data_IF_083508063251
#
_entry.id   IF_083508063251
#
_cell.length_a   1.000
_cell.length_b   1.000
_cell.length_c   1.000
_cell.angle_alpha   90.00
_cell.angle_beta   90.00
_cell.angle_gamma   90.00
#
_symmetry.space_group_name_H-M   'P 1'
#
loop_
_entity.id
_entity.type
_entity.pdbx_description
1 polymer ?
#
# COMPACT_ATOMS: atom_id res chain seq x y z
N UNK A 1 50.25 20.03 33.41
CA UNK A 1 50.20 18.30 32.40
C UNK A 1 48.79 17.74 32.58
N UNK A 2 47.74 18.04 31.57
CA UNK A 2 46.63 17.54 31.74
C UNK A 2 46.36 16.38 30.70
N UNK A 3 46.30 14.89 31.23
CA UNK A 3 45.96 13.97 29.58
C UNK A 3 44.69 14.41 29.34
N UNK A 4 44.95 13.65 28.26
CA UNK A 4 44.87 14.33 27.14
C UNK A 4 43.65 12.83 26.34
N UNK A 5 42.28 12.62 27.41
CA UNK A 5 41.73 11.61 27.37
C UNK A 5 41.20 11.67 25.68
N UNK A 6 41.79 10.52 24.66
CA UNK A 6 40.95 10.14 24.01
C UNK A 6 39.79 9.62 24.00
N UNK A 7 38.41 10.10 23.95
CA UNK A 7 37.37 9.42 24.26
C UNK A 7 37.21 8.93 22.42
N UNK A 8 37.77 7.78 21.74
CA UNK A 8 37.35 7.15 20.91
C UNK A 8 35.76 7.26 20.95
N UNK A 9 35.51 7.73 19.73
CA UNK A 9 34.10 7.92 19.47
C UNK A 9 33.70 6.37 19.04
N UNK A 10 32.88 5.71 19.41
CA UNK A 10 32.68 4.73 18.89
C UNK A 10 31.23 4.64 17.78
N UNK A 11 32.31 4.16 16.01
CA UNK A 11 30.81 4.39 15.13
C UNK A 11 30.08 3.25 14.60
N UNK A 12 29.21 3.45 14.19
CA UNK A 12 28.19 2.34 14.17
C UNK A 12 28.80 1.73 13.01
N UNK A 13 28.95 0.44 12.92
CA UNK A 13 29.50 -0.22 11.73
C UNK A 13 29.64 0.01 10.26
N UNK A 14 30.10 0.34 9.80
CA UNK A 14 30.51 0.74 8.52
C UNK A 14 29.13 0.39 7.49
N UNK A 15 28.60 -0.74 7.53
CA UNK A 15 27.96 -1.81 6.46
C UNK A 15 26.58 -1.21 6.95
N UNK A 16 26.00 -0.18 7.45
CA UNK A 16 24.39 0.12 8.14
C UNK A 16 24.64 1.62 7.38
N UNK A 17 25.56 2.75 7.16
CA UNK A 17 24.94 3.36 6.48
C UNK A 17 25.50 3.73 5.41
N UNK A 18 25.82 2.60 4.87
CA UNK A 18 26.90 2.99 3.12
C UNK A 18 26.15 1.86 2.81
N UNK A 19 25.15 1.27 2.83
CA UNK A 19 24.21 0.53 1.54
C UNK A 19 23.25 1.66 1.25
N UNK A 20 23.81 2.28 -0.34
CA UNK A 20 24.08 2.39 -1.12
C UNK A 20 23.16 1.17 -2.12
N UNK A 21 21.72 1.30 -1.39
CA UNK A 21 20.68 0.57 -2.63
C UNK A 21 19.55 1.95 -1.55
N UNK A 22 20.45 2.91 -1.34
CA UNK A 22 19.33 4.18 -0.76
C UNK A 22 18.31 4.85 -1.47
N UNK A 23 17.56 4.05 -2.36
CA UNK A 23 16.19 4.35 -2.72
C UNK A 23 15.40 3.53 -2.68
N UNK A 24 15.38 2.42 -2.20
CA UNK A 24 14.63 1.19 -2.83
C UNK A 24 13.70 0.97 -1.04
N UNK A 25 13.98 1.39 -0.09
CA UNK A 25 13.50 0.79 1.40
C UNK A 25 12.06 1.25 1.59
N UNK A 26 11.67 2.66 0.92
CA UNK A 26 10.66 3.29 1.05
C UNK A 26 9.76 3.25 -0.28
N UNK A 27 10.14 2.20 -1.46
CA UNK A 27 9.43 1.81 -2.84
C UNK A 27 8.66 1.02 -2.87
N UNK A 28 7.75 0.38 -1.50
CA UNK A 28 6.98 -0.69 -1.55
C UNK A 28 5.49 -0.09 -1.32
N UNK A 29 4.67 0.74 -2.38
CA UNK A 29 3.68 1.04 -2.23
C UNK A 29 2.41 1.39 -3.40
N UNK A 30 2.24 -0.49 -4.06
CA UNK A 30 1.12 -0.38 -3.30
C UNK A 30 0.60 -0.75 -2.35
N UNK A 31 -0.67 -0.22 -2.24
CA UNK A 31 -1.60 -2.00 -2.28
C UNK A 31 -2.84 -1.21 -1.21
N UNK A 32 -3.27 -0.19 -1.75
CA UNK A 32 -4.47 -0.19 -0.96
C UNK A 32 -5.78 0.12 -1.84
N UNK A 33 -5.46 -0.20 -3.53
CA UNK A 33 -6.89 0.03 -4.31
C UNK A 33 -7.71 -1.75 -4.89
N UNK A 34 -6.64 -2.47 -4.40
CA UNK A 34 -6.92 -3.32 -5.11
C UNK A 34 -8.69 -4.72 -4.79
N UNK A 35 -8.97 -3.92 -4.20
CA UNK A 35 -10.21 -4.74 -2.86
C UNK A 35 -11.22 -5.13 -4.05
N UNK A 36 -11.28 -4.14 -5.08
CA UNK A 36 -12.53 -3.99 -6.26
C UNK A 36 -12.25 -5.07 -7.38
N UNK A 37 -10.97 -5.06 -7.60
CA UNK A 37 -10.49 -5.73 -8.64
C UNK A 37 -10.22 -7.28 -7.79
N UNK A 38 -10.20 -7.64 -6.87
CA UNK A 38 -9.89 -9.02 -6.57
C UNK A 38 -10.98 -9.29 -6.05
N UNK A 39 -11.83 -8.87 -5.99
CA UNK A 39 -14.00 -9.57 -6.04
C UNK A 39 -14.04 -9.70 -6.73
N UNK A 40 -14.16 -8.87 -8.35
CA UNK A 40 -14.46 -8.77 -9.26
C UNK A 40 -13.94 -10.17 -9.81
N UNK A 41 -12.63 -10.16 -9.93
CA UNK A 41 -11.90 -11.65 -10.28
C UNK A 41 -12.20 -12.79 -9.51
N UNK A 42 -12.43 -12.89 -9.08
CA UNK A 42 -13.23 -14.73 -7.75
C UNK A 42 -14.25 -14.41 -7.47
N UNK A 43 -15.30 -13.14 -7.38
CA UNK A 43 -16.58 -13.85 -7.21
C UNK A 43 -17.35 -13.68 -7.91
N UNK A 44 -17.51 -13.28 -9.24
CA UNK A 44 -18.10 -12.96 -10.27
C UNK A 44 -17.63 -14.07 -11.38
N UNK A 45 -16.56 -14.34 -11.70
CA UNK A 45 -15.83 -15.19 -12.13
C UNK A 45 -16.65 -16.68 -11.86
N UNK A 46 -16.36 -17.09 -10.83
CA UNK A 46 -16.57 -18.47 -10.25
C UNK A 46 -18.22 -18.91 -10.31
N UNK A 47 -19.06 -17.43 -9.98
CA UNK A 47 -20.57 -17.47 -10.17
C UNK A 47 -20.73 -17.90 -11.89
N UNK A 48 -20.40 -17.07 -12.91
CA UNK A 48 -20.66 -17.24 -13.91
C UNK A 48 -20.21 -18.04 -14.76
N UNK A 49 -19.55 -18.80 -14.51
CA UNK A 49 -19.07 -19.82 -15.42
C UNK A 49 -19.18 -20.93 -15.31
N UNK A 50 -20.53 -20.99 -14.70
CA UNK A 50 -21.85 -22.31 -15.08
C UNK A 50 -22.42 -22.03 -16.02
N UNK A 51 -23.16 -20.91 -16.51
CA UNK A 51 -23.91 -20.69 -17.42
C UNK A 51 -23.28 -20.22 -18.84
N UNK A 52 -23.29 -20.65 -19.92
CA UNK A 52 -22.81 -20.18 -21.28
C UNK A 52 -23.71 -20.15 -21.92
N UNK A 53 -24.15 -18.45 -22.01
CA UNK A 53 -24.70 -17.46 -22.97
C UNK A 53 -23.79 -16.34 -23.78
N UNK A 54 -23.93 -16.35 -24.95
CA UNK A 54 -22.98 -15.56 -25.80
C UNK A 54 -22.64 -13.84 -25.14
N UNK A 55 -23.72 -13.44 -25.11
CA UNK A 55 -23.87 -11.99 -24.27
C UNK A 55 -22.96 -11.94 -22.56
N UNK A 56 -23.36 -13.11 -21.95
CA UNK A 56 -22.98 -13.63 -20.94
C UNK A 56 -21.26 -13.57 -21.26
N UNK A 57 -20.42 -13.95 -22.02
CA UNK A 57 -19.63 -14.28 -22.28
C UNK A 57 -18.45 -12.50 -22.99
N UNK A 58 -19.39 -12.18 -23.43
CA UNK A 58 -19.22 -10.60 -23.91
C UNK A 58 -18.72 -9.78 -22.80
N UNK A 59 -19.57 -9.73 -21.88
CA UNK A 59 -19.69 -9.15 -20.97
C UNK A 59 -18.45 -9.10 -19.55
N UNK A 60 -18.60 -10.80 -19.38
CA UNK A 60 -17.44 -11.42 -18.46
C UNK A 60 -15.83 -10.58 -19.38
N UNK A 61 -15.31 -10.74 -20.88
CA UNK A 61 -14.14 -10.37 -21.24
C UNK A 61 -14.66 -8.61 -20.72
N UNK A 62 -15.09 -8.14 -20.94
CA UNK A 62 -15.28 -6.82 -20.85
C UNK A 62 -14.66 -5.97 -19.27
N UNK A 63 -15.45 -6.93 -18.23
CA UNK A 63 -15.28 -6.95 -17.32
C UNK A 63 -13.52 -8.17 -16.36
N UNK A 64 -13.03 -8.82 -17.46
CA UNK A 64 -11.61 -8.91 -17.28
C UNK A 64 -11.09 -8.11 -17.59
N UNK A 65 -10.91 -7.61 -18.74
CA UNK A 65 -10.48 -6.31 -19.19
C UNK A 65 -10.15 -5.27 -18.02
N UNK A 66 -11.10 -4.89 -18.12
CA UNK A 66 -11.15 -3.59 -16.88
C UNK A 66 -10.71 -3.65 -15.51
N UNK A 67 -10.65 -4.79 -15.40
CA UNK A 67 -9.72 -5.56 -13.51
C UNK A 67 -8.06 -5.61 -14.37
N UNK A 68 -7.82 -6.29 -15.67
CA UNK A 68 -6.84 -6.50 -15.77
C UNK A 68 -6.07 -4.79 -15.90
N UNK A 69 -6.50 -3.72 -16.71
CA UNK A 69 -6.44 -2.58 -16.60
C UNK A 69 -5.84 -2.16 -14.97
N UNK A 70 -7.10 -2.18 -14.36
CA UNK A 70 -6.59 -1.66 -12.97
C UNK A 70 -5.94 -2.55 -12.31
N UNK A 71 -5.76 -3.57 -12.13
CA UNK A 71 -4.21 -4.26 -11.63
C UNK A 71 -2.59 -3.79 -12.14
N UNK A 72 -2.86 -3.70 -13.39
CA UNK A 72 -1.84 -2.99 -14.31
C UNK A 72 -1.54 -1.73 -13.60
N UNK A 73 -2.61 -0.51 -13.38
CA UNK A 73 -2.43 0.64 -13.30
C UNK A 73 -1.54 0.29 -11.72
N UNK A 74 -2.41 -0.52 -10.67
CA UNK A 74 -1.90 -0.79 -8.98
C UNK A 74 -0.73 -1.20 -9.22
N UNK A 75 0.20 -2.19 -10.60
CA UNK A 75 1.46 -2.51 -10.46
C UNK A 75 2.40 -1.34 -10.92
N UNK A 76 2.02 -0.37 -11.93
CA UNK A 76 2.89 0.35 -11.75
C UNK A 76 3.08 1.68 -10.91
N UNK A 77 1.96 2.23 -10.30
CA UNK A 77 1.92 2.58 -8.62
C UNK A 77 2.83 1.87 -7.78
N UNK A 78 2.96 0.77 -7.68
CA UNK A 78 3.58 -0.25 -6.68
C UNK A 78 5.31 -0.60 -7.25
N UNK A 79 5.71 -0.22 -8.87
CA UNK A 79 7.05 -0.07 -9.21
C UNK A 79 7.12 1.57 -8.81
N UNK A 80 6.69 2.49 -8.08
CA UNK A 80 6.92 3.96 -8.42
C UNK A 80 7.31 4.79 -9.19
N UNK A 81 6.20 4.11 -10.60
CA UNK A 81 5.91 4.97 -11.97
C UNK A 81 5.08 5.91 -11.39
N UNK A 82 5.19 7.04 -12.36
CA UNK A 82 4.57 7.90 -11.91
C UNK A 82 3.48 7.61 -12.72
N UNK A 83 1.90 8.17 -12.04
CA UNK A 83 0.89 8.01 -13.08
C UNK A 83 0.73 9.00 -14.20
N UNK A 84 0.32 8.23 -15.32
CA UNK A 84 0.75 8.86 -16.51
C UNK A 84 -0.50 10.33 -16.32
N UNK A 85 0.23 11.20 -16.75
CA UNK A 85 -0.60 12.56 -16.87
C UNK A 85 -1.71 12.75 -17.46
N UNK A 86 -2.96 12.56 -16.97
CA UNK A 86 -4.19 12.37 -16.97
C UNK A 86 -4.46 10.29 -16.70
N UNK A 87 -4.57 10.39 -15.28
CA UNK A 87 -5.68 9.52 -14.98
C UNK A 87 -6.88 9.82 -15.74
N UNK A 88 -7.37 8.90 -16.17
CA UNK A 88 -8.76 9.31 -16.79
C UNK A 88 -9.76 9.72 -15.91
N UNK A 89 -10.28 10.69 -15.91
CA UNK A 89 -11.37 11.19 -14.99
C UNK A 89 -12.26 10.14 -14.86
N UNK A 90 -11.96 9.79 -13.18
CA UNK A 90 -13.18 8.84 -12.56
C UNK A 90 -14.77 8.97 -13.19
N UNK A 91 -15.09 7.87 -13.46
CA UNK A 91 -16.93 8.29 -14.17
C UNK A 91 -17.48 9.09 -12.96
N UNK A 92 -18.44 9.56 -13.40
CA UNK A 92 -19.42 10.14 -12.62
C UNK A 92 -19.91 9.17 -11.55
N UNK A 93 -20.23 9.27 -10.72
CA UNK A 93 -21.12 8.77 -9.61
C UNK A 93 -22.70 8.50 -10.19
N UNK A 94 -23.05 7.27 -10.96
CA UNK A 94 -23.84 6.40 -11.36
C UNK A 94 -25.24 6.09 -10.27
N UNK A 95 -26.29 6.52 -10.87
CA UNK A 95 -27.38 5.54 -10.07
C UNK A 95 -27.03 4.04 -10.49
N UNK A 96 -27.04 3.08 -9.11
CA UNK A 96 -27.28 1.71 -9.32
C UNK A 96 -28.37 1.25 -9.22
N UNK A 97 -28.66 0.67 -10.71
CA UNK A 97 -30.11 0.07 -10.74
C UNK A 97 -29.94 -1.30 -11.07
N UNK A 98 -31.02 -2.29 -9.89
CA UNK A 98 -31.03 -4.21 -9.91
C UNK A 98 -30.99 -4.60 -11.09
N UNK A 99 -29.80 -4.98 -11.52
CA UNK A 99 -29.83 -6.09 -12.46
C UNK A 99 -31.28 -6.81 -12.92
N UNK A 100 -31.29 -7.00 -13.96
CA UNK A 100 -32.59 -8.39 -14.50
C UNK A 100 -32.25 -9.82 -14.51
N UNK A 101 -30.91 -9.79 -14.81
CA UNK A 101 -30.75 -11.02 -15.35
C UNK A 101 -28.84 -10.75 -15.20
N UNK A 102 -28.15 -11.83 -15.74
CA UNK A 102 -27.03 -11.63 -15.36
C UNK A 102 -25.89 -10.70 -16.18
N UNK A 103 -26.54 -11.05 -17.35
CA UNK A 103 -25.65 -10.03 -18.05
C UNK A 103 -25.94 -8.37 -18.11
N UNK A 104 -26.93 -7.90 -17.43
CA UNK A 104 -26.88 -6.43 -16.57
C UNK A 104 -26.34 -6.24 -15.79
N UNK A 105 -26.20 -7.47 -14.59
CA UNK A 105 -25.24 -7.60 -13.39
C UNK A 105 -23.64 -7.81 -13.82
N UNK A 106 -23.03 -8.12 -14.51
CA UNK A 106 -21.59 -8.05 -15.11
C UNK A 106 -21.87 -6.30 -15.59
N UNK A 107 -22.29 -6.28 -16.85
CA UNK A 107 -22.28 -4.98 -17.08
C UNK A 107 -22.69 -3.74 -15.91
N UNK A 108 -23.36 -3.40 -15.10
CA UNK A 108 -23.49 -3.07 -14.19
C UNK A 108 -22.32 -3.00 -12.93
N UNK A 109 -21.97 -4.02 -12.83
CA UNK A 109 -20.34 -4.39 -11.83
C UNK A 109 -19.22 -3.77 -12.48
N UNK A 110 -19.35 -4.08 -14.13
CA UNK A 110 -18.05 -3.25 -14.72
C UNK A 110 -18.11 -1.87 -14.36
N UNK A 111 -19.46 -1.57 -14.33
CA UNK A 111 -19.79 -0.02 -14.35
C UNK A 111 -19.27 0.39 -13.26
N UNK A 112 -19.62 -0.32 -12.12
CA UNK A 112 -19.22 -0.03 -10.61
C UNK A 112 -17.39 -0.37 -10.22
N UNK A 113 -16.87 -0.63 -10.74
CA UNK A 113 -15.59 -0.85 -10.93
C UNK A 113 -15.01 -0.11 -11.65
N UNK A 114 -15.03 0.69 -12.64
CA UNK A 114 -14.58 1.76 -13.49
C UNK A 114 -14.58 2.99 -12.32
N UNK A 115 -15.92 3.44 -11.79
CA UNK A 115 -15.94 3.98 -11.11
C UNK A 115 -15.44 4.12 -9.87
N UNK A 116 -15.53 3.48 -8.67
CA UNK A 116 -15.19 3.14 -7.64
C UNK A 116 -13.61 3.38 -7.74
N UNK A 117 -13.29 1.85 -8.80
CA UNK A 117 -12.11 1.50 -8.90
C UNK A 117 -11.24 2.84 -9.78
N UNK A 118 -11.81 3.22 -10.27
CA UNK A 118 -10.93 4.78 -11.06
C UNK A 118 -10.87 5.44 -9.90
N UNK A 119 -11.92 6.40 -9.06
CA UNK A 119 -11.82 7.43 -8.04
C UNK A 119 -10.66 6.56 -6.77
N UNK A 120 -10.48 5.71 -6.50
CA UNK A 120 -9.56 4.72 -5.91
C UNK A 120 -8.22 4.80 -6.29
N UNK A 121 -8.08 4.66 -7.48
CA UNK A 121 -6.58 5.01 -8.28
C UNK A 121 -6.03 6.63 -8.57
N UNK A 122 -6.93 7.53 -8.28
CA UNK A 122 -6.74 8.57 -8.44
C UNK A 122 -6.62 8.73 -7.09
N UNK A 123 -7.20 8.87 -5.87
CA UNK A 123 -6.48 9.19 -4.55
C UNK A 123 -5.89 8.31 -4.09
N UNK A 124 -5.19 7.20 -4.73
CA UNK A 124 -4.11 6.48 -4.35
C UNK A 124 -2.96 6.77 -5.08
N UNK A 125 -2.79 7.56 -6.11
CA UNK A 125 -2.11 8.70 -6.75
C UNK A 125 -1.19 9.89 -6.16
N UNK A 126 -2.47 10.35 -6.16
CA UNK A 126 -2.44 11.64 -4.97
C UNK A 126 -1.73 11.37 -3.98
N UNK A 127 -2.04 10.49 -3.21
CA UNK A 127 -1.12 9.86 -1.94
C UNK A 127 0.36 9.31 -2.30
N UNK A 128 0.53 8.67 -3.18
CA UNK A 128 1.68 8.97 -3.70
C UNK A 128 2.87 9.87 -4.23
N UNK A 129 1.61 10.81 -4.41
CA UNK A 129 2.98 12.07 -5.23
C UNK A 129 3.20 12.85 -3.93
N UNK A 130 2.22 12.87 -2.67
CA UNK A 130 2.42 13.48 -1.56
C UNK A 130 3.34 12.97 -0.63
N UNK A 131 3.59 11.38 -0.61
CA UNK A 131 4.70 10.60 -0.18
C UNK A 131 5.70 10.94 -0.55
N UNK A 132 5.83 10.88 -2.40
CA UNK A 132 6.92 11.35 -2.65
C UNK A 132 7.77 12.57 -2.39
N UNK A 133 7.20 13.65 -2.31
CA UNK A 133 7.17 15.10 -2.16
C UNK A 133 7.88 15.29 -0.50
N UNK A 134 7.71 13.88 0.70
CA UNK A 134 7.73 14.12 1.99
C UNK A 134 9.46 13.30 2.23
N UNK A 135 10.28 12.95 1.02
CA UNK A 135 11.49 12.88 1.06
C UNK A 135 11.87 11.94 1.74
N UNK A 136 11.07 10.50 2.33
CA UNK A 136 11.56 9.75 3.75
C UNK A 136 12.47 8.98 3.80
N UNK A 137 13.34 8.67 2.25
CA UNK A 137 14.58 8.36 1.97
C UNK A 137 15.64 9.31 2.75
N UNK A 138 15.72 10.43 3.25
CA UNK A 138 16.50 11.41 3.52
C UNK A 138 16.11 11.75 5.63
N UNK A 139 15.17 11.22 6.10
CA UNK A 139 14.33 11.26 7.10
C UNK A 139 15.82 10.76 8.37
N UNK A 140 16.34 9.95 7.83
CA UNK A 140 17.54 9.45 8.52
C UNK A 140 18.72 9.35 8.34
N UNK A 141 19.35 10.52 7.20
CA UNK A 141 20.57 10.62 6.91
C UNK A 141 21.19 11.33 7.86
N UNK A 142 22.60 10.90 8.54
CA UNK A 142 23.11 11.04 9.81
C UNK A 142 23.33 12.68 9.53
N UNK A 143 23.37 13.85 8.19
CA UNK A 143 23.95 14.82 8.19
C UNK A 143 22.27 15.20 8.74
N UNK A 144 21.12 15.13 8.52
CA UNK A 144 19.56 15.37 8.57
C UNK A 144 19.45 15.48 10.46
N UNK A 145 19.80 13.90 10.96
CA UNK A 145 20.02 13.70 12.17
C UNK A 145 20.83 14.64 13.21
N UNK A 146 21.82 14.54 12.66
CA UNK A 146 22.95 15.75 13.78
C UNK A 146 22.29 17.32 13.47
N UNK A 147 21.71 17.48 13.02
CA UNK A 147 21.27 19.25 12.57
C UNK A 147 19.49 19.23 13.72
N UNK A 148 19.61 20.39 14.69
CA UNK A 148 17.98 19.98 14.95
C UNK A 148 16.87 20.37 14.47
N UNK A 149 17.41 21.87 13.32
CA UNK A 149 16.41 21.53 12.28
C UNK A 149 16.20 20.13 11.79
N UNK A 150 17.09 19.43 11.04
CA UNK A 150 16.87 18.42 9.96
C UNK A 150 16.17 17.37 11.42
N UNK A 151 16.27 17.70 12.40
CA UNK A 151 15.23 16.18 13.08
C UNK A 151 13.89 16.88 13.34
N UNK A 152 13.73 18.28 12.99
CA UNK A 152 12.27 18.80 13.78
C UNK A 152 11.33 18.24 11.98
N UNK A 153 12.10 18.59 10.94
CA UNK A 153 11.97 18.33 9.80
C UNK A 153 11.66 17.14 9.49
N UNK A 154 12.41 15.89 9.84
CA UNK A 154 11.94 14.78 9.96
C UNK A 154 10.60 14.25 10.40
N UNK A 155 10.92 15.13 12.11
CA UNK A 155 9.29 14.43 12.30
C UNK A 155 8.03 14.83 12.02
N UNK A 156 8.49 15.85 11.42
CA UNK A 156 6.83 16.20 10.08
C UNK A 156 6.80 15.87 9.41
N UNK A 157 7.84 15.66 8.89
CA UNK A 157 7.82 14.60 7.44
C UNK A 157 7.24 12.87 7.80
N UNK A 158 7.49 12.78 8.95
CA UNK A 158 7.13 11.14 10.10
C UNK A 158 5.73 11.22 10.25
N UNK A 159 5.25 12.55 10.85
CA UNK A 159 3.65 13.08 11.43
C UNK A 159 2.95 13.18 10.19
N UNK A 160 3.07 13.34 9.11
CA UNK A 160 2.46 14.03 7.84
C UNK A 160 2.37 12.02 7.23
N UNK A 161 3.32 11.18 6.87
CA UNK A 161 3.51 10.03 6.42
C UNK A 161 2.51 9.17 7.50
N UNK A 162 2.32 9.52 8.93
CA UNK A 162 1.16 8.38 9.07
C UNK A 162 0.02 9.29 8.96
N UNK A 163 -0.31 10.39 8.35
CA UNK A 163 -1.59 11.03 8.17
C UNK A 163 -2.06 10.72 6.84
N UNK A 164 -0.52 10.57 6.18
CA UNK A 164 -0.88 9.63 4.32
C UNK A 164 -1.43 7.97 4.77
N UNK A 165 -0.81 7.91 5.19
CA UNK A 165 -1.29 6.04 5.47
C UNK A 165 -2.67 5.88 5.93
N UNK A 166 -3.30 7.11 7.07
CA UNK A 166 -4.58 7.04 7.85
C UNK A 166 -5.26 7.81 6.67
N UNK A 167 -5.47 8.44 5.69
CA UNK A 167 -6.05 8.71 4.69
C UNK A 167 -6.28 7.37 3.59
N UNK A 168 -5.22 6.85 3.17
CA UNK A 168 -5.14 5.90 2.33
C UNK A 168 -6.07 4.94 2.87
N UNK A 169 -5.97 4.77 4.35
CA UNK A 169 -6.43 2.95 4.64
C UNK A 169 -8.28 3.40 4.84
N UNK A 170 -8.65 4.72 5.19
CA UNK A 170 -9.68 5.25 4.86
C UNK A 170 -10.07 5.34 3.32
N UNK A 171 -9.84 5.66 2.88
CA UNK A 171 -10.24 5.89 1.13
C UNK A 171 -10.57 4.07 0.86
N UNK A 172 -9.74 3.15 1.44
CA UNK A 172 -10.20 1.74 1.17
C UNK A 172 -11.15 1.25 1.52
N UNK A 173 -11.18 1.73 2.74
CA UNK A 173 -12.68 1.22 4.03
C UNK A 173 -13.62 2.11 2.99
N UNK A 174 -14.06 3.25 2.63
CA UNK A 174 -14.68 3.75 1.86
C UNK A 174 -15.15 2.99 0.20
N UNK A 175 -14.40 2.90 -0.26
CA UNK A 175 -14.14 2.53 -1.16
C UNK A 175 -14.94 0.74 -1.42
N UNK A 176 -14.73 0.10 -0.49
CA UNK A 176 -15.12 -1.19 -0.21
C UNK A 176 -16.41 -1.27 0.22
N UNK A 177 -16.92 -0.39 1.05
CA UNK A 177 -17.87 0.09 2.04
C UNK A 177 -19.23 0.56 0.59
N UNK A 178 -18.60 1.21 -0.01
CA UNK A 178 -19.71 1.34 -1.15
C UNK A 178 -19.98 0.83 -2.70
N UNK A 179 -18.64 -0.06 -2.57
CA UNK A 179 -19.11 -1.30 -3.69
C UNK A 179 -19.44 -2.58 -2.96
N UNK A 180 -19.60 -2.59 -1.79
CA UNK A 180 -20.88 -3.69 -1.10
C UNK A 180 -21.91 -3.12 -1.16
N UNK A 181 -22.28 -1.77 -1.00
CA UNK A 181 -23.63 -1.34 -0.88
C UNK A 181 -24.36 -1.35 -2.16
N UNK A 182 -23.47 -1.34 -3.05
CA UNK A 182 -23.91 -0.82 -4.71
C UNK A 182 -24.60 -1.99 -5.01
N UNK A 183 -23.38 -3.07 -4.96
CA UNK A 183 -23.09 -4.74 -4.96
C UNK A 183 -24.51 -5.29 -4.87
N UNK A 184 -25.16 -4.86 -3.01
CA UNK A 184 -26.23 -5.46 -2.21
C UNK A 184 -27.38 -4.48 -3.14
N UNK A 185 -27.30 -3.69 -3.83
CA UNK A 185 -28.51 -3.12 -4.35
C UNK A 185 -28.57 -3.92 -5.90
N UNK A 186 -27.08 -3.84 -7.08
CA UNK A 186 -27.42 -4.83 -8.24
C UNK A 186 -27.68 -5.77 -8.08
N UNK A 187 -27.62 -6.75 -7.32
CA UNK A 187 -27.76 -8.27 -7.44
C UNK A 187 -29.24 -8.32 -6.36
N UNK A 188 -30.16 -7.66 -6.39
CA UNK A 188 -31.31 -7.50 -4.90
C UNK A 188 -32.15 -8.24 -5.79
N UNK A 189 -32.08 -8.32 -6.96
CA UNK A 189 -33.47 -9.38 -7.89
C UNK A 189 -33.23 -10.74 -8.38
N UNK A 190 -31.75 -11.04 -8.20
CA UNK A 190 -30.93 -12.21 -8.69
C UNK A 190 -31.65 -13.53 -7.59
N UNK A 191 -32.38 -14.66 -8.54
CA UNK A 191 -32.37 -15.51 -7.49
C UNK A 191 -30.99 -16.32 -6.48
N UNK A 192 -29.91 -15.48 -7.50
CA UNK A 192 -28.27 -16.15 -6.29
C UNK A 192 -27.81 -14.87 -5.92
N UNK A 193 -28.56 -13.65 -5.49
CA UNK A 193 -28.35 -13.10 -4.63
C UNK A 193 -26.94 -13.52 -3.81
N UNK A 194 -27.52 -14.39 -2.56
CA UNK A 194 -27.24 -14.52 -1.64
C UNK A 194 -25.35 -15.06 -1.78
N UNK A 195 -25.64 -16.28 -2.62
CA UNK A 195 -24.27 -16.87 -3.30
C UNK A 195 -22.82 -15.84 -3.86
N UNK A 196 -24.21 -14.66 -4.74
CA UNK A 196 -22.75 -13.60 -4.81
C UNK A 196 -22.46 -12.70 -3.86
N UNK A 197 -23.34 -12.69 -2.84
CA UNK A 197 -22.54 -11.55 -1.81
C UNK A 197 -21.50 -12.51 -0.63
N UNK A 198 -21.96 -14.20 -1.00
CA UNK A 198 -21.26 -14.78 0.16
C UNK A 198 -19.25 -14.67 -0.48
N UNK A 199 -19.60 -15.04 -2.12
CA UNK A 199 -18.59 -14.83 -2.96
C UNK A 199 -17.75 -13.86 -2.68
N UNK A 200 -18.62 -12.29 -2.53
CA UNK A 200 -17.83 -11.14 -2.66
C UNK A 200 -17.23 -11.01 -1.10
N UNK A 201 -18.01 -11.14 0.07
CA UNK A 201 -17.66 -11.21 1.17
C UNK A 201 -16.31 -12.04 1.46
N UNK A 202 -16.39 -13.06 1.15
CA UNK A 202 -15.34 -14.17 0.91
C UNK A 202 -14.07 -14.21 0.03
N UNK A 203 -14.21 -13.56 -0.92
CA UNK A 203 -12.93 -12.63 -1.56
C UNK A 203 -12.27 -11.68 -0.60
N UNK A 204 -13.05 -10.85 -0.56
CA UNK A 204 -12.82 -9.36 -0.03
C UNK A 204 -12.44 -9.49 1.51
N UNK A 205 -13.09 -10.81 2.29
CA UNK A 205 -11.96 -10.67 3.63
C UNK A 205 -10.11 -11.53 3.79
N UNK A 206 -10.25 -12.03 2.72
CA UNK A 206 -8.50 -12.46 2.57
C UNK A 206 -7.70 -11.14 2.32
N UNK A 207 -8.26 -10.10 1.50
CA UNK A 207 -7.67 -9.24 0.93
C UNK A 207 -7.23 -7.94 2.15
N UNK A 208 -8.64 -7.93 2.85
CA UNK A 208 -8.64 -7.29 4.04
C UNK A 208 -7.69 -7.59 4.89
N UNK A 209 -7.23 -8.55 5.55
CA UNK A 209 -6.94 -9.11 6.15
C UNK A 209 -4.95 -8.42 5.63
N UNK A 210 -5.07 -9.00 4.54
CA UNK A 210 -3.52 -8.37 4.23
C UNK A 210 -3.37 -7.09 4.41
N UNK A 211 -4.12 -6.15 3.97
CA UNK A 211 -4.64 -5.11 3.93
C UNK A 211 -4.37 -4.22 5.13
N UNK A 212 -4.90 -4.51 6.53
CA UNK A 212 -4.57 -4.69 7.83
C UNK A 212 -3.21 -4.84 8.19
N UNK A 213 -2.15 -6.07 7.68
CA UNK A 213 -0.86 -6.29 7.96
C UNK A 213 -0.27 -4.92 7.27
N UNK A 214 -0.10 -4.64 6.16
CA UNK A 214 0.51 -3.76 5.94
C UNK A 214 0.40 -2.24 6.30
N UNK A 215 -1.11 -1.82 6.81
CA UNK A 215 -1.41 -0.54 7.27
C UNK A 215 -0.46 -0.75 8.73
N UNK A 216 -0.18 -1.74 9.46
CA UNK A 216 0.24 -1.85 10.74
C UNK A 216 1.71 -1.75 10.83
N UNK A 217 2.16 -2.54 9.63
CA UNK A 217 3.57 -2.84 9.09
C UNK A 217 3.98 -1.18 9.23
N UNK A 218 3.81 -0.77 8.31
CA UNK A 218 3.95 0.39 7.88
C UNK A 218 3.82 2.06 9.13
N UNK A 219 3.00 1.46 9.84
CA UNK A 219 2.91 2.82 11.31
C UNK A 219 3.32 2.28 12.21
N UNK A 220 4.17 1.01 12.41
CA UNK A 220 5.65 0.57 12.66
C UNK A 220 6.48 0.97 12.47
N UNK A 221 7.02 1.01 11.52
CA UNK A 221 8.06 1.49 10.60
C UNK A 221 8.25 2.76 11.02
N UNK A 222 7.00 3.71 10.95
CA UNK A 222 6.98 5.25 10.90
C UNK A 222 7.27 5.39 12.52
N UNK A 223 6.81 4.72 13.64
CA UNK A 223 6.80 4.75 14.93
C UNK A 223 8.36 4.58 15.55
N UNK A 224 8.78 3.67 15.06
CA UNK A 224 10.67 3.14 14.80
C UNK A 224 11.61 4.39 14.34
N UNK A 225 10.96 5.38 13.23
CA UNK A 225 11.65 6.14 12.61
C UNK A 225 11.73 7.22 13.91
N UNK A 226 10.68 7.48 14.15
CA UNK A 226 10.76 8.72 14.89
C UNK A 226 11.11 8.69 15.92
N UNK A 227 10.88 7.14 16.56
CA UNK A 227 11.82 6.64 17.75
C UNK A 227 13.78 6.85 18.01
N UNK A 228 13.52 6.53 16.58
CA UNK A 228 15.09 6.64 16.23
C UNK A 228 15.19 8.19 16.33
N UNK A 229 14.94 9.49 15.50
CA UNK A 229 15.25 10.67 15.50
C UNK A 229 15.00 10.88 17.15
N UNK A 230 14.14 11.12 17.79
CA UNK A 230 13.94 11.15 19.55
C UNK A 230 15.15 10.98 20.26
N UNK A 231 15.18 9.33 19.64
CA UNK A 231 16.91 8.88 20.50
C UNK A 231 17.95 10.11 19.99
N UNK A 232 18.65 10.50 18.75
CA UNK A 232 19.21 10.99 18.70
C UNK A 232 19.80 12.51 19.01
N UNK A 233 17.73 12.99 19.22
CA UNK A 233 17.61 14.50 20.00
C UNK A 233 17.92 14.44 21.79
N UNK A 234 17.54 13.36 22.53
CA UNK A 234 17.87 13.07 23.59
C UNK A 234 19.45 12.71 23.85
N UNK A 235 20.29 12.31 22.93
CA UNK A 235 21.64 12.10 22.91
C UNK A 235 21.91 13.30 22.98
N UNK A 236 21.83 14.26 21.93
CA UNK A 236 22.77 15.51 21.91
C UNK A 236 23.93 15.89 21.52
N UNK A 237 24.65 15.90 22.61
CA UNK A 237 26.23 16.15 21.99
C UNK A 237 26.94 15.01 22.41
N UNK A 238 26.18 13.94 22.94
CA UNK A 238 26.68 12.56 22.75
C UNK A 238 26.83 11.60 21.56
N UNK A 239 26.08 12.26 20.60
CA UNK A 239 26.20 11.79 19.21
C UNK A 239 26.62 13.17 18.15
N UNK A 240 27.54 12.53 17.45
CA UNK A 240 28.36 13.45 16.27
C UNK A 240 28.45 12.78 14.80
N UNK A 241 28.96 13.61 14.20
CA UNK A 241 28.54 12.86 12.42
C UNK A 241 30.14 12.95 12.61
N UNK A 242 31.33 11.66 12.61
CA UNK A 242 32.33 11.38 11.93
C UNK A 242 32.59 10.45 11.07
N UNK A 243 33.43 10.81 9.88
CA UNK A 243 33.17 10.32 8.50
C UNK A 243 31.81 9.90 7.84
N UNK A 244 31.18 10.90 8.13
CA UNK A 244 29.65 10.89 7.43
C UNK A 244 28.71 9.70 7.99
N UNK A 245 29.12 9.33 9.34
CA UNK A 245 28.25 8.22 10.22
C UNK A 245 27.76 8.91 11.43
N UNK A 246 27.17 8.40 11.95
CA UNK A 246 27.06 8.58 13.49
C UNK A 246 27.65 8.24 14.65
N UNK A 247 28.32 8.89 15.26
CA UNK A 247 29.58 8.59 16.31
C UNK A 247 28.85 8.43 17.89
N UNK A 248 28.64 7.65 18.38
CA UNK A 248 28.02 7.79 19.87
C UNK A 248 28.95 7.17 20.99
N UNK A 249 28.99 8.38 21.74
CA UNK A 249 29.90 8.46 23.03
C UNK A 249 29.75 7.38 24.42
N UNK A 250 27.84 7.03 24.38
CA UNK A 250 27.47 6.10 24.78
C UNK A 250 27.03 4.98 24.50
N UNK A 251 27.49 3.44 24.79
CA UNK A 251 27.56 2.38 24.26
C UNK A 251 25.60 1.67 24.60
N UNK A 252 25.24 2.38 25.46
CA UNK A 252 23.47 2.20 25.85
C UNK A 252 22.67 2.98 24.61
N UNK A 253 23.22 4.40 24.14
CA UNK A 253 22.91 4.58 23.05
C UNK A 253 23.13 4.23 21.46
N UNK A 254 24.03 3.69 21.16
CA UNK A 254 24.38 2.86 19.92
C UNK A 254 23.59 1.82 19.97
N UNK A 255 23.61 0.79 21.02
CA UNK A 255 22.94 -0.20 21.54
C UNK A 255 21.20 -0.14 20.71
N UNK A 256 20.83 1.32 21.34
CA UNK A 256 19.75 1.35 21.31
C UNK A 256 19.17 1.58 19.83
N UNK A 257 20.24 2.32 19.30
CA UNK A 257 19.94 3.08 17.79
C UNK A 257 20.11 1.84 16.76
N UNK A 258 20.81 0.68 17.07
CA UNK A 258 21.08 -0.56 15.94
C UNK A 258 19.51 -1.29 16.62
N UNK A 259 19.14 -1.14 17.46
CA UNK A 259 18.00 -2.02 18.09
C UNK A 259 16.71 -1.31 17.09
N UNK A 260 17.14 -0.23 17.49
CA UNK A 260 15.92 0.33 16.01
C UNK A 260 16.14 0.30 14.87
N UNK A 261 17.23 0.35 14.27
CA UNK A 261 17.51 0.31 13.14
C UNK A 261 17.29 -1.29 12.42
N UNK A 262 17.70 -2.52 13.42
CA UNK A 262 17.09 -3.91 13.50
C UNK A 262 15.76 -4.22 12.66
N UNK A 263 15.30 -3.39 13.99
CA UNK A 263 13.21 -3.31 13.95
C UNK A 263 12.80 -2.87 12.81
N UNK A 264 13.40 -1.86 12.52
CA UNK A 264 13.41 -1.39 10.69
C UNK A 264 13.27 -2.14 9.52
N UNK A 265 14.28 -3.05 9.50
CA UNK A 265 15.05 -3.66 9.07
C UNK A 265 13.96 -4.90 8.99
N UNK A 266 13.48 -5.48 9.52
CA UNK A 266 12.91 -6.51 9.88
C UNK A 266 11.34 -6.16 9.23
N UNK A 267 11.07 -5.26 10.01
CA UNK A 267 9.29 -4.06 9.46
C UNK A 267 9.50 -4.17 7.53
N UNK A 268 10.62 -3.68 7.34
CA UNK A 268 10.57 -3.72 5.63
C UNK A 268 10.56 -4.87 5.31
N UNK A 269 11.53 -6.06 5.61
CA UNK A 269 11.84 -7.52 5.49
C UNK A 269 9.90 -8.34 4.90
N UNK A 270 9.17 -7.85 6.18
CA UNK A 270 7.98 -8.32 6.30
C UNK A 270 6.75 -7.15 5.53
N UNK A 271 7.32 -5.93 5.11
CA UNK A 271 6.41 -5.49 3.85
C UNK A 271 6.80 -6.03 2.09
N UNK A 272 7.91 -6.72 1.97
CA UNK A 272 8.19 -7.41 1.05
C UNK A 272 7.56 -8.43 1.25
N UNK A 273 7.35 -9.13 2.19
CA UNK A 273 6.71 -10.74 2.30
C UNK A 273 5.48 -10.43 2.04
N UNK A 274 4.76 -9.18 2.71
CA UNK A 274 3.31 -9.03 2.66
C UNK A 274 2.93 -8.43 1.08
N UNK A 275 3.89 -8.06 0.53
CA UNK A 275 3.58 -7.44 -1.00
C UNK A 275 3.53 -8.45 -1.81
N UNK A 276 4.67 -9.64 -2.20
CA UNK A 276 4.48 -10.83 -2.59
C UNK A 276 3.20 -11.66 -2.32
N UNK A 277 3.14 -11.73 -1.12
CA UNK A 277 1.39 -12.66 -0.70
C UNK A 277 0.42 -11.63 -1.60
N UNK A 278 0.55 -10.41 -1.63
CA UNK A 278 -0.49 -9.98 -2.43
C UNK A 278 -0.71 -10.13 -3.96
N UNK A 279 0.92 -9.84 -4.54
CA UNK A 279 1.10 -10.17 -5.94
C UNK A 279 0.74 -11.90 -6.25
N UNK A 280 0.65 -12.65 -5.44
CA UNK A 280 0.28 -14.33 -5.50
C UNK A 280 -1.43 -14.54 -4.95
N UNK A 281 -1.73 -13.20 -4.73
CA UNK A 281 -3.47 -13.45 -4.86
C UNK A 281 -4.30 -12.71 -5.55
N UNK A 282 -3.67 -11.82 -6.32
CA UNK A 282 -3.76 -11.03 -7.43
C UNK A 282 -3.53 -12.32 -8.56
N UNK A 283 -2.21 -12.47 -8.62
CA UNK A 283 -2.26 -13.54 -9.56
C UNK A 283 -3.85 -14.73 -9.60
N UNK A 284 -3.62 -15.31 -8.97
CA UNK A 284 -4.53 -16.40 -8.42
C UNK A 284 -6.16 -16.26 -9.09
N UNK A 285 -6.54 -14.95 -8.51
CA UNK A 285 -8.10 -14.10 -8.74
C UNK A 285 -7.92 -13.69 -10.15
N UNK A 286 -6.57 -13.68 -11.01
CA UNK A 286 -6.98 -13.49 -12.36
C UNK A 286 -6.76 -14.71 -13.23
N UNK A 287 -5.87 -15.87 -12.64
CA UNK A 287 -6.13 -17.00 -13.26
C UNK A 287 -7.47 -17.87 -12.80
N UNK A 288 -8.03 -17.90 -11.97
CA UNK A 288 -9.38 -18.32 -11.63
C UNK A 288 -10.27 -17.51 -12.72
N UNK A 289 -10.75 -15.97 -12.86
CA UNK A 289 -11.40 -15.20 -13.78
C UNK A 289 -10.89 -16.01 -14.99
N UNK A 290 -9.71 -16.20 -15.59
CA UNK A 290 -9.05 -16.82 -17.22
C UNK A 290 -9.60 -18.09 -17.37
N UNK A 291 -9.59 -18.86 -16.21
CA UNK A 291 -10.15 -20.08 -16.55
C UNK A 291 -11.56 -20.39 -16.45
N UNK A 292 -12.95 -19.21 -15.82
CA UNK A 292 -13.78 -19.05 -16.31
C UNK A 292 -14.25 -18.35 -17.44
N UNK A 293 -13.77 -17.43 -18.50
CA UNK A 293 -13.71 -16.51 -19.06
C UNK A 293 -12.88 -17.15 -20.37
N UNK A 294 -12.26 -18.91 -20.41
CA UNK A 294 -11.76 -19.13 -21.70
C UNK A 294 -13.51 -20.17 -22.10
N UNK A 295 -13.38 -19.35 -23.61
CA UNK A 295 -14.37 -20.42 -23.79
C UNK A 295 -15.16 -22.35 -24.00
#
# INVERSE_FOLDING_TARGET
MFANIRTGGRTAPRRIAAQRGQGQIWLVWGLIGAVAVFVALIGIGVYVGAKRHQETQQELRALGDTGNQLIEQQRRLAEGKAPDAALAPAAPAGETVPARNEAEMLRGFNALLREIGGRSQQQQARIARELEALQLEQVLTPERLIRAEGRRTSREALRRYRELIDRSAASSLQARTELRQRLEILTSRLTARDRLRAQFDGASAKRVELEQQSIRNQRNVADLTLRTVELIERAGSRVQLQQGQLAFSSQRDLDAFNGYVGQIQAAVAEEQRLARREQELLRQAQDQFNQVARP
#
